data_IF_844884994758
#
_entry.id   IF_844884994758
#
_cell.length_a   1.000
_cell.length_b   1.000
_cell.length_c   1.000
_cell.angle_alpha   90.00
_cell.angle_beta   90.00
_cell.angle_gamma   90.00
#
_symmetry.space_group_name_H-M   'P 1'
#
loop_
_entity.id
_entity.type
_entity.pdbx_description
1 polymer ?
#
# COMPACT_ATOMS: atom_id res chain seq x y z
N UNK A 1 -17.96 17.51 10.52
CA UNK A 1 -18.30 16.06 9.72
C UNK A 1 -16.92 15.78 10.06
N UNK A 2 -16.40 14.50 10.51
CA UNK A 2 -15.60 13.56 10.25
C UNK A 2 -15.85 13.03 9.12
N UNK A 3 -14.24 12.47 8.07
CA UNK A 3 -14.87 12.16 7.04
C UNK A 3 -14.87 10.41 7.53
N UNK A 4 -15.99 10.17 6.27
CA UNK A 4 -16.17 8.60 6.69
C UNK A 4 -15.67 7.71 6.76
N UNK A 5 -14.01 7.97 6.20
CA UNK A 5 -13.41 6.58 5.41
C UNK A 5 -12.90 6.96 7.13
N UNK A 6 -12.58 7.46 7.93
CA UNK A 6 -11.70 7.53 9.41
C UNK A 6 -11.83 6.65 10.28
N UNK A 7 -13.07 5.94 10.21
CA UNK A 7 -13.76 4.72 10.50
C UNK A 7 -13.42 3.57 10.41
N UNK A 8 -12.77 3.55 9.66
CA UNK A 8 -12.24 1.87 8.95
C UNK A 8 -10.95 1.78 8.54
N UNK A 9 -10.10 2.70 8.43
CA UNK A 9 -8.71 2.77 8.59
C UNK A 9 -7.90 3.88 8.88
N UNK A 10 -6.43 3.73 8.95
CA UNK A 10 -5.78 5.02 9.09
C UNK A 10 -5.53 5.51 8.11
N UNK A 11 -5.35 6.80 8.06
CA UNK A 11 -4.49 8.20 7.36
C UNK A 11 -3.93 7.69 5.97
N UNK A 12 -2.79 6.77 6.36
CA UNK A 12 -1.66 6.04 5.27
C UNK A 12 -2.06 4.97 4.61
N UNK A 13 -3.61 4.82 5.46
CA UNK A 13 -4.30 3.29 4.35
C UNK A 13 -4.80 4.67 3.45
N UNK A 14 -5.83 5.61 3.86
CA UNK A 14 -6.21 6.11 2.96
C UNK A 14 -5.32 6.91 1.50
N UNK A 15 -4.48 7.64 1.72
CA UNK A 15 -3.23 8.33 1.22
C UNK A 15 -2.97 6.94 0.29
N UNK A 16 -2.18 6.20 0.48
CA UNK A 16 -2.17 4.75 -0.64
C UNK A 16 -3.60 4.52 -1.22
N UNK A 17 -4.96 4.39 -0.98
CA UNK A 17 -6.02 3.93 -1.70
C UNK A 17 -6.11 5.50 -3.06
N UNK A 18 -5.93 6.21 -2.14
CA UNK A 18 -6.32 7.58 -3.18
C UNK A 18 -5.46 7.87 -4.49
N UNK A 19 -3.88 7.80 -3.86
CA UNK A 19 -2.81 8.07 -5.42
C UNK A 19 -2.92 6.57 -5.73
N UNK A 20 -3.55 5.64 -5.54
CA UNK A 20 -3.71 4.64 -6.86
C UNK A 20 -4.31 5.29 -7.70
N UNK A 21 -5.96 5.58 -7.10
CA UNK A 21 -6.77 5.93 -8.23
C UNK A 21 -6.54 7.36 -9.05
N UNK A 22 -5.94 7.94 -8.32
CA UNK A 22 -4.28 9.38 -9.17
C UNK A 22 -3.67 8.73 -10.17
N UNK A 23 -3.09 7.71 -9.56
CA UNK A 23 -2.26 7.09 -11.07
C UNK A 23 -2.91 6.62 -12.08
N UNK A 24 -4.09 5.65 -11.82
CA UNK A 24 -5.08 5.41 -12.83
C UNK A 24 -5.57 6.27 -13.50
N UNK A 25 -5.63 7.37 -13.60
CA UNK A 25 -6.32 9.04 -14.13
C UNK A 25 -5.37 9.62 -14.67
N UNK A 26 -3.97 9.39 -14.63
CA UNK A 26 -2.72 9.91 -15.39
C UNK A 26 -2.77 9.29 -16.96
N UNK A 27 -2.39 10.16 -17.87
CA UNK A 27 -1.56 9.43 -19.30
C UNK A 27 -0.47 8.79 -19.26
N UNK A 28 -0.35 7.66 -20.08
CA UNK A 28 0.39 6.84 -20.05
C UNK A 28 1.36 6.82 -19.30
N UNK A 29 2.43 7.64 -20.04
CA UNK A 29 3.85 8.06 -20.14
C UNK A 29 3.93 8.50 -18.79
N UNK A 30 3.07 9.21 -18.18
CA UNK A 30 3.47 9.66 -16.72
C UNK A 30 2.76 8.57 -15.65
N UNK A 31 1.91 7.53 -16.17
CA UNK A 31 1.51 6.73 -15.31
C UNK A 31 2.50 5.95 -14.83
N UNK A 32 3.37 5.11 -16.50
CA UNK A 32 4.41 4.27 -15.92
C UNK A 32 5.51 4.57 -15.05
N UNK A 33 5.59 5.75 -15.22
CA UNK A 33 6.83 6.53 -13.98
C UNK A 33 6.35 6.37 -12.38
N UNK A 34 5.19 7.07 -12.26
CA UNK A 34 4.18 6.93 -11.07
C UNK A 34 3.90 5.46 -11.07
N UNK A 35 3.53 4.46 -11.47
CA UNK A 35 3.48 2.99 -10.82
C UNK A 35 4.70 2.81 -10.48
N UNK A 36 6.00 2.89 -10.81
CA UNK A 36 7.28 2.00 -10.79
C UNK A 36 7.71 2.69 -9.37
N UNK A 37 7.31 3.93 -9.11
CA UNK A 37 7.27 4.54 -7.38
C UNK A 37 6.48 3.80 -6.67
N UNK A 38 5.39 3.40 -6.99
CA UNK A 38 4.39 2.91 -5.98
C UNK A 38 4.96 0.96 -5.76
N UNK A 39 5.94 0.77 -6.08
CA UNK A 39 6.15 -0.86 -6.08
C UNK A 39 6.66 -0.76 -4.95
N UNK A 40 6.22 -1.28 -3.89
CA UNK A 40 7.31 -2.24 -2.41
C UNK A 40 6.61 -3.00 -2.57
N UNK A 41 8.20 -3.86 -2.49
CA UNK A 41 8.39 -5.40 -2.39
C UNK A 41 9.37 -5.46 -0.65
N UNK A 42 8.06 -4.78 0.32
CA UNK A 42 8.75 -5.30 1.66
C UNK A 42 8.40 -6.43 2.30
N UNK A 43 9.02 -7.30 3.16
CA UNK A 43 8.60 -7.98 4.04
C UNK A 43 8.61 -7.88 5.21
N UNK A 44 7.81 -7.73 6.14
CA UNK A 44 7.57 -7.75 8.03
C UNK A 44 7.71 -9.08 8.56
N UNK A 45 8.11 -9.40 9.81
CA UNK A 45 8.23 -10.75 10.34
C UNK A 45 7.60 -10.06 11.91
N UNK A 46 6.28 -10.84 12.64
CA UNK A 46 6.17 -10.58 13.82
C UNK A 46 7.36 -11.38 14.97
N UNK A 47 7.41 -10.54 15.85
CA UNK A 47 8.52 -10.99 16.70
C UNK A 47 7.86 -11.12 18.22
N UNK A 48 7.55 -12.26 18.70
CA UNK A 48 6.61 -12.57 19.56
C UNK A 48 8.03 -13.66 20.93
N UNK A 49 7.96 -13.03 21.85
CA UNK A 49 8.79 -14.07 22.85
C UNK A 49 10.19 -14.23 22.54
N UNK A 50 10.50 -13.55 21.66
CA UNK A 50 12.24 -14.07 21.20
C UNK A 50 12.03 -15.20 19.97
N UNK A 51 10.52 -14.99 19.41
CA UNK A 51 10.56 -16.16 18.14
C UNK A 51 10.08 -15.07 17.01
N UNK A 52 10.44 -15.61 15.92
CA UNK A 52 10.22 -15.23 14.52
C UNK A 52 9.14 -15.92 14.22
N UNK A 53 7.93 -15.15 13.75
CA UNK A 53 7.03 -15.63 13.24
C UNK A 53 6.99 -16.05 11.56
N UNK A 54 6.20 -16.50 10.47
CA UNK A 54 6.26 -16.32 9.41
C UNK A 54 6.36 -14.78 8.80
N UNK A 55 6.76 -15.07 7.34
CA UNK A 55 7.41 -14.12 6.91
C UNK A 55 6.50 -13.57 6.11
N UNK A 56 5.91 -12.78 6.04
CA UNK A 56 4.50 -11.70 5.44
C UNK A 56 5.19 -10.64 4.67
N UNK A 57 4.97 -11.35 2.79
CA UNK A 57 5.31 -10.11 2.40
C UNK A 57 4.36 -9.20 2.06
N UNK A 58 4.35 -7.84 1.85
CA UNK A 58 3.28 -7.06 1.46
C UNK A 58 3.19 -6.55 0.17
N UNK A 59 3.88 -6.79 -0.51
CA UNK A 59 4.02 -6.93 -2.01
C UNK A 59 2.63 -7.39 -2.34
N UNK A 60 1.62 -6.91 -3.40
CA UNK A 60 0.55 -7.13 -4.34
C UNK A 60 0.96 -8.85 -5.01
N UNK A 61 0.45 -9.96 -4.14
CA UNK A 61 -0.27 -11.19 -5.06
C UNK A 61 -0.69 -11.05 -6.35
N UNK A 62 0.60 -11.36 -7.27
CA UNK A 62 -0.01 -11.50 -8.60
C UNK A 62 -1.03 -12.77 -8.65
N UNK A 63 -2.19 -12.15 -9.48
CA UNK A 63 -3.66 -12.89 -9.36
C UNK A 63 -2.75 -14.05 -10.90
#
# INVERSE_FOLDING_TARGET
>A
MTATWREFFSYSKYTTVVTRAVRASLKEAERVDADRRAFQALRYQEWKNGQSSEHINLAPKEK
#
